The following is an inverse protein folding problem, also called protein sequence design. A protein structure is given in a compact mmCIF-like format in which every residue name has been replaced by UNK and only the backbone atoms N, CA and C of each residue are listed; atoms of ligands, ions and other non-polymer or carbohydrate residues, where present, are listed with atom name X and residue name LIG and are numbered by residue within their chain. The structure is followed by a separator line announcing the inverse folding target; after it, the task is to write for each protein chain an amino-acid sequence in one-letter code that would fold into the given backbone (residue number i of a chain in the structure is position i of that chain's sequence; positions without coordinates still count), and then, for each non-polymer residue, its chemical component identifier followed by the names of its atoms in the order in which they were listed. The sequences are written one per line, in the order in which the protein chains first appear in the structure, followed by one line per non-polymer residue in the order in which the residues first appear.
data_IF_153466214615
#
_entry.id   IF_153466214615
#
_cell.length_a   1.000
_cell.length_b   1.000
_cell.length_c   1.000
_cell.angle_alpha   90.00
_cell.angle_beta   90.00
_cell.angle_gamma   90.00
#
_symmetry.space_group_name_H-M   'P 1'
#
loop_
_entity.id
_entity.type
_entity.pdbx_description
1 polymer ?
#
# COMPACT_ATOMS: atom_id res chain seq x y z
N UNK A 1 21.74 -16.21 -9.90
CA UNK A 1 20.14 -17.00 -10.30
C UNK A 1 20.52 -17.96 -10.37
N UNK A 2 19.79 -19.02 -9.32
CA UNK A 2 19.61 -20.05 -9.12
C UNK A 2 18.78 -21.30 -9.98
N UNK A 3 19.18 -21.58 -11.02
CA UNK A 3 18.38 -22.31 -11.96
C UNK A 3 17.18 -23.11 -11.81
N UNK A 4 17.33 -23.50 -10.39
CA UNK A 4 16.39 -24.67 -10.25
C UNK A 4 14.72 -24.14 -9.87
N UNK A 5 15.23 -22.42 -9.17
CA UNK A 5 14.24 -21.73 -9.28
C UNK A 5 12.77 -21.60 -10.52
N UNK A 6 13.49 -21.62 -11.81
CA UNK A 6 13.68 -21.41 -13.14
C UNK A 6 12.55 -22.35 -13.74
N UNK A 7 12.87 -23.92 -13.39
CA UNK A 7 12.00 -24.84 -13.77
C UNK A 7 10.68 -25.40 -12.66
N UNK A 8 10.78 -25.00 -11.82
CA UNK A 8 9.46 -25.43 -11.17
C UNK A 8 8.49 -24.05 -11.45
N UNK A 9 8.58 -23.07 -11.54
CA UNK A 9 7.64 -21.56 -11.90
C UNK A 9 6.87 -22.00 -13.47
N UNK A 10 7.45 -22.91 -13.92
CA UNK A 10 7.50 -22.64 -15.89
C UNK A 10 6.15 -24.00 -15.31
N UNK A 11 5.84 -25.04 -14.56
CA UNK A 11 4.84 -26.08 -14.53
C UNK A 11 3.84 -25.04 -13.44
N UNK A 12 4.15 -24.31 -13.05
CA UNK A 12 3.16 -23.27 -12.05
C UNK A 12 2.37 -22.38 -13.17
N UNK A 13 3.17 -21.44 -14.05
CA UNK A 13 3.07 -20.50 -15.25
C UNK A 13 2.17 -21.01 -16.10
N UNK A 14 2.35 -22.44 -16.42
CA UNK A 14 1.48 -23.44 -17.44
C UNK A 14 0.27 -23.56 -17.49
N UNK A 15 -0.08 -23.86 -15.54
CA UNK A 15 -1.05 -24.48 -15.44
C UNK A 15 -2.22 -22.89 -15.13
N UNK A 16 -1.54 -22.26 -14.57
CA UNK A 16 -1.91 -20.46 -14.76
C UNK A 16 -2.46 -20.06 -15.95
N UNK A 17 -1.92 -20.01 -16.70
CA UNK A 17 -2.25 -19.88 -18.36
C UNK A 17 -3.10 -20.37 -18.94
N UNK A 18 -3.55 -21.90 -18.65
CA UNK A 18 -4.32 -22.90 -18.66
C UNK A 18 -5.39 -22.46 -18.57
N UNK A 19 -6.01 -22.13 -16.74
CA UNK A 19 -6.98 -22.04 -16.10
C UNK A 19 -7.71 -20.52 -16.66
N UNK A 20 -6.84 -19.69 -16.87
CA UNK A 20 -6.66 -18.35 -17.29
C UNK A 20 -7.50 -18.23 -18.93
N UNK A 21 -7.22 -19.34 -19.87
CA UNK A 21 -7.49 -19.35 -21.05
C UNK A 21 -8.95 -19.81 -21.07
N UNK A 22 -8.94 -21.00 -20.18
CA UNK A 22 -10.57 -21.39 -19.91
C UNK A 22 -11.42 -20.67 -19.30
N UNK A 23 -11.43 -19.76 -18.23
CA UNK A 23 -12.16 -18.70 -17.65
C UNK A 23 -12.47 -17.56 -18.91
N UNK A 24 -11.82 -17.33 -19.96
CA UNK A 24 -12.10 -16.14 -20.65
C UNK A 24 -12.80 -17.00 -21.95
N UNK A 25 -12.75 -18.12 -22.30
CA UNK A 25 -13.72 -19.23 -23.02
C UNK A 25 -14.86 -18.78 -22.63
N UNK A 26 -15.28 -19.17 -21.10
CA UNK A 26 -16.59 -19.03 -20.23
C UNK A 26 -17.03 -18.17 -20.21
N UNK A 27 -16.29 -16.77 -20.27
CA UNK A 27 -16.99 -15.75 -20.54
C UNK A 27 -17.35 -15.48 -21.70
N UNK A 28 -16.84 -15.30 -22.83
CA UNK A 28 -16.95 -15.36 -24.14
C UNK A 28 -18.62 -16.10 -24.37
N UNK A 29 -18.52 -16.78 -24.27
CA UNK A 29 -19.72 -18.07 -24.80
C UNK A 29 -20.80 -17.29 -23.51
N UNK A 30 -20.79 -16.67 -22.07
CA UNK A 30 -21.91 -16.27 -21.57
C UNK A 30 -22.22 -14.60 -21.98
N UNK A 31 -21.38 -13.60 -22.33
CA UNK A 31 -21.94 -12.68 -22.92
C UNK A 31 -21.94 -12.90 -24.64
N UNK A 32 -23.68 -13.22 -24.75
CA UNK A 32 -24.01 -13.24 -26.42
C UNK A 32 -23.63 -11.76 -26.81
N UNK A 33 -23.42 -11.94 -28.45
CA UNK A 33 -22.61 -11.08 -29.27
C UNK A 33 -24.15 -9.84 -29.26
N UNK A 34 -24.05 -8.85 -29.39
CA UNK A 34 -24.32 -7.45 -29.77
C UNK A 34 -23.87 -7.02 -31.06
N UNK A 35 -23.94 -7.72 -32.77
CA UNK A 35 -23.75 -7.18 -33.67
C UNK A 35 -24.19 -5.84 -33.78
N UNK A 36 -23.23 -4.64 -33.82
CA UNK A 36 -23.60 -3.58 -34.38
C UNK A 36 -22.74 -3.62 -35.94
N UNK A 37 -23.77 -3.49 -36.84
CA UNK A 37 -23.26 -3.34 -38.51
C UNK A 37 -22.59 -2.38 -38.89
N UNK A 38 -21.32 -2.10 -38.89
CA UNK A 38 -20.85 -1.16 -40.01
C UNK A 38 -20.67 -1.27 -41.42
N UNK A 39 -21.06 -1.00 -42.48
CA UNK A 39 -21.22 -0.77 -43.45
C UNK A 39 -19.55 -0.06 -44.52
N UNK A 40 -18.76 -0.63 -44.93
CA UNK A 40 -17.92 -0.02 -45.71
C UNK A 40 -18.35 0.51 -46.89
N UNK A 41 -18.33 1.74 -47.43
CA UNK A 41 -18.62 2.29 -48.91
C UNK A 41 -17.01 2.35 -49.32
N UNK A 42 -16.79 2.20 -50.56
CA UNK A 42 -16.29 1.77 -51.53
C UNK A 42 -14.27 2.68 -51.83
N UNK A 43 -13.48 1.62 -52.03
CA UNK A 43 -12.25 2.07 -52.84
C UNK A 43 -12.30 1.93 -54.26
N UNK A 44 -11.98 2.86 -54.66
CA UNK A 44 -11.33 3.50 -56.45
C UNK A 44 -9.92 3.38 -56.40
N UNK A 45 -10.11 2.19 -57.44
CA UNK A 45 -8.55 1.93 -58.11
C UNK A 45 -8.02 2.95 -59.10
N UNK A 46 -7.03 2.65 -59.15
CA UNK A 46 -6.29 2.58 -60.81
C UNK A 46 -5.26 4.46 -60.39
N UNK A 47 -3.62 4.32 -61.29
CA UNK A 47 -3.34 3.10 -61.92
C UNK A 47 -1.71 3.60 -61.62
N UNK A 48 -0.87 2.64 -62.05
CA UNK A 48 0.84 2.42 -62.26
C UNK A 48 1.29 3.13 -63.31
N UNK A 49 2.63 3.47 -62.81
CA UNK A 49 3.53 4.03 -63.97
C UNK A 49 4.73 3.47 -63.29
N UNK A 50 5.61 2.72 -63.97
CA UNK A 50 6.97 1.96 -63.71
C UNK A 50 7.92 2.95 -63.66
N UNK A 51 9.03 2.61 -62.83
CA UNK A 51 10.45 3.65 -62.88
C UNK A 51 11.48 2.83 -61.97
N UNK A 52 12.27 2.32 -62.29
CA UNK A 52 13.82 1.72 -61.41
C UNK A 52 13.99 1.75 -60.29
N UNK A 53 14.98 0.60 -60.27
CA UNK A 53 15.65 0.38 -58.71
C UNK A 53 17.08 1.49 -59.23
N UNK A 54 17.80 1.47 -57.93
CA UNK A 54 18.18 0.00 -56.40
C UNK A 54 18.66 1.09 -55.44
N UNK A 55 18.03 0.25 -54.48
CA UNK A 55 18.87 -0.22 -52.93
C UNK A 55 19.16 0.80 -52.18
N UNK A 56 18.56 0.90 -50.54
CA UNK A 56 19.26 1.19 -49.67
C UNK A 56 18.32 0.53 -48.53
N UNK A 57 18.84 -0.06 -47.38
CA UNK A 57 18.49 -0.37 -46.18
C UNK A 57 17.51 0.37 -45.54
N UNK A 58 15.78 0.01 -44.66
CA UNK A 58 15.57 0.80 -44.14
C UNK A 58 14.36 -0.45 -43.36
N UNK A 59 14.42 -1.23 -42.52
CA UNK A 59 13.13 -2.13 -41.48
C UNK A 59 13.01 -1.16 -40.75
N UNK A 60 12.69 -0.27 -40.53
CA UNK A 60 11.92 0.10 -39.13
C UNK A 60 10.51 -0.23 -39.29
N UNK A 61 10.55 -1.41 -37.87
CA UNK A 61 9.11 -1.43 -37.88
C UNK A 61 9.08 -0.20 -36.34
N UNK A 62 8.17 0.38 -37.35
CA UNK A 62 7.46 1.45 -36.28
C UNK A 62 6.92 0.84 -35.19
N UNK A 63 6.72 0.65 -34.23
CA UNK A 63 6.54 0.06 -32.96
C UNK A 63 5.47 1.71 -32.30
N UNK A 64 4.41 1.63 -32.65
CA UNK A 64 4.07 2.80 -32.12
C UNK A 64 3.42 2.55 -30.95
N UNK A 65 4.38 2.75 -29.77
CA UNK A 65 4.25 3.23 -28.44
C UNK A 65 2.86 4.53 -28.37
N UNK A 66 1.59 4.25 -27.54
CA UNK A 66 0.89 4.60 -26.92
C UNK A 66 1.71 6.30 -26.99
N UNK A 67 1.95 7.11 -27.29
CA UNK A 67 2.48 8.61 -26.77
C UNK A 67 1.69 8.79 -25.76
N UNK A 68 2.13 9.39 -24.70
CA UNK A 68 1.67 9.84 -23.78
C UNK A 68 1.21 11.45 -23.81
N UNK A 69 -0.07 12.06 -23.47
CA UNK A 69 -0.67 13.47 -23.76
C UNK A 69 0.52 14.41 -23.66
N UNK A 70 0.60 15.70 -24.62
CA UNK A 70 1.67 16.91 -24.07
C UNK A 70 0.99 17.46 -23.02
N UNK A 71 1.54 17.85 -22.01
CA UNK A 71 0.86 19.18 -20.89
C UNK A 71 -0.31 19.98 -21.28
N UNK A 72 -1.63 19.40 -21.44
CA UNK A 72 -2.34 20.78 -21.50
C UNK A 72 -2.90 21.38 -20.43
N UNK A 73 -2.21 22.78 -20.82
CA UNK A 73 -2.49 23.96 -19.71
C UNK A 73 -3.82 24.36 -20.40
N UNK A 74 -5.14 24.36 -19.50
CA UNK A 74 -6.47 25.00 -19.90
C UNK A 74 -6.40 26.01 -18.70
N UNK A 75 -6.80 27.23 -19.59
CA UNK A 75 -6.73 28.97 -19.39
C UNK A 75 -7.24 29.21 -17.68
N UNK A 76 -6.55 29.51 -17.15
CA UNK A 76 -6.11 29.61 -16.21
C UNK A 76 -7.44 30.49 -15.45
N UNK A 77 -8.46 29.59 -14.18
CA UNK A 77 -9.72 30.57 -14.31
C UNK A 77 -8.73 32.02 -13.07
N UNK A 78 -9.36 32.98 -12.88
CA UNK A 78 -8.83 33.82 -11.78
C UNK A 78 -8.79 33.53 -10.85
N UNK A 79 -7.34 33.65 -10.32
CA UNK A 79 -6.81 32.85 -8.72
C UNK A 79 -7.88 33.13 -8.02
N UNK A 80 -8.50 31.85 -7.38
CA UNK A 80 -8.87 32.53 -6.04
C UNK A 80 -7.85 32.22 -4.92
N UNK A 81 -8.38 32.79 -3.93
CA UNK A 81 -7.66 32.66 -2.66
C UNK A 81 -7.45 31.10 -2.34
N UNK A 82 -6.15 30.69 -2.75
CA UNK A 82 -5.89 29.13 -2.43
C UNK A 82 -5.57 28.84 -0.99
N UNK A 83 -6.78 28.51 -0.31
CA UNK A 83 -6.37 28.66 1.08
C UNK A 83 -5.73 27.25 1.70
N UNK A 84 -6.17 25.90 0.27
CA UNK A 84 -5.32 24.83 1.11
C UNK A 84 -4.71 24.63 -0.30
N UNK A 85 -3.59 23.51 0.04
CA UNK A 85 -2.39 22.72 -1.32
C UNK A 85 -2.71 21.33 -0.33
N UNK A 86 -2.83 20.61 -1.13
CA UNK A 86 -2.87 19.10 -0.87
C UNK A 86 -1.76 18.36 -1.97
N UNK A 87 -0.82 17.85 -1.69
CA UNK A 87 -0.04 16.98 -2.28
C UNK A 87 -0.58 15.33 -2.02
N UNK A 88 -1.04 14.37 -3.28
CA UNK A 88 -1.05 13.32 -3.14
C UNK A 88 -0.16 11.84 -3.65
N UNK A 89 0.80 11.42 -2.84
CA UNK A 89 1.34 10.56 -4.21
C UNK A 89 0.78 9.34 -3.68
N UNK A 90 0.89 8.83 -4.87
CA UNK A 90 0.41 7.36 -5.51
C UNK A 90 1.84 6.36 -5.53
N UNK A 91 2.32 5.44 -4.90
CA UNK A 91 3.59 5.23 -5.17
C UNK A 91 3.43 4.33 -6.49
N UNK A 92 4.50 3.87 -7.24
CA UNK A 92 4.64 2.79 -8.31
C UNK A 92 3.21 2.98 -9.33
N UNK A 93 2.46 4.19 -9.44
CA UNK A 93 1.57 4.86 -10.33
C UNK A 93 2.07 4.95 -11.60
N UNK A 94 2.26 4.35 -12.61
CA UNK A 94 3.12 4.34 -13.62
C UNK A 94 1.84 4.94 -14.61
N UNK A 95 2.41 5.94 -15.44
CA UNK A 95 1.40 6.48 -16.50
C UNK A 95 1.32 5.17 -17.57
N UNK A 96 1.87 4.31 -17.57
CA UNK A 96 1.25 3.42 -18.57
C UNK A 96 0.66 2.68 -18.50
N UNK A 97 -0.33 2.59 -16.96
CA UNK A 97 -1.35 1.67 -16.10
C UNK A 97 -2.52 2.87 -15.83
N UNK A 98 -2.44 3.44 -15.38
CA UNK A 98 -2.85 4.65 -14.86
C UNK A 98 -3.86 5.22 -16.49
N UNK A 99 -3.26 6.06 -17.24
CA UNK A 99 -3.87 6.23 -18.34
C UNK A 99 -4.72 5.94 -19.01
N UNK A 100 -4.48 3.96 -19.43
CA UNK A 100 -5.39 3.45 -20.01
C UNK A 100 -6.58 3.25 -18.92
N UNK A 101 -6.81 3.12 -17.69
CA UNK A 101 -7.35 2.76 -16.65
C UNK A 101 -8.27 3.79 -16.59
N UNK A 102 -7.92 5.38 -16.79
CA UNK A 102 -8.32 6.37 -16.72
C UNK A 102 -9.58 6.22 -17.95
N UNK A 103 -8.41 6.64 -18.74
CA UNK A 103 -9.87 6.36 -20.35
C UNK A 103 -10.54 5.34 -20.66
N UNK A 104 -10.24 4.22 -19.76
CA UNK A 104 -11.44 3.01 -20.53
C UNK A 104 -12.40 3.48 -18.92
N UNK A 105 -12.67 4.30 -18.22
CA UNK A 105 -13.51 4.78 -17.17
C UNK A 105 -13.39 3.64 -15.86
N UNK A 106 -12.41 3.12 -15.87
CA UNK A 106 -11.86 2.26 -14.07
C UNK A 106 -11.50 3.38 -13.03
N UNK A 107 -10.80 4.60 -13.28
CA UNK A 107 -10.45 5.44 -12.55
C UNK A 107 -11.00 6.72 -12.78
N UNK A 108 -12.25 6.75 -12.97
CA UNK A 108 -13.29 7.82 -13.20
C UNK A 108 -12.88 9.54 -12.83
N UNK A 109 -12.37 9.31 -11.00
CA UNK A 109 -11.97 10.25 -10.18
C UNK A 109 -10.63 10.42 -10.87
N UNK A 110 -9.92 9.74 -11.49
CA UNK A 110 -8.43 10.43 -11.89
C UNK A 110 -8.80 11.20 -13.39
N UNK A 111 -9.95 10.26 -14.32
CA UNK A 111 -10.10 10.97 -15.43
C UNK A 111 -10.84 12.54 -15.54
N UNK A 112 -11.82 12.64 -14.05
CA UNK A 112 -11.70 13.66 -13.97
C UNK A 112 -11.40 15.07 -13.14
N UNK A 113 -10.12 14.51 -12.63
CA UNK A 113 -9.48 15.42 -12.20
C UNK A 113 -8.45 16.06 -13.62
N UNK A 114 -8.31 15.10 -14.56
CA UNK A 114 -7.40 15.50 -16.07
C UNK A 114 -8.48 16.37 -16.94
N UNK A 115 -9.75 16.12 -16.90
CA UNK A 115 -10.46 16.88 -17.72
C UNK A 115 -10.77 18.04 -17.35
N UNK A 116 -11.23 18.28 -15.77
CA UNK A 116 -11.35 19.73 -15.24
C UNK A 116 -10.18 20.63 -14.45
N UNK A 117 -9.31 19.46 -14.38
CA UNK A 117 -7.71 20.22 -13.74
C UNK A 117 -6.70 20.63 -15.15
N UNK A 118 -5.34 19.92 -14.68
CA UNK A 118 -3.80 19.90 -15.47
C UNK A 118 -3.27 19.17 -15.22
N UNK A 119 -3.11 17.94 -16.18
CA UNK A 119 -2.50 17.07 -16.16
C UNK A 119 -1.01 17.29 -17.50
N UNK A 120 -0.11 16.52 -17.34
CA UNK A 120 1.10 16.21 -18.30
C UNK A 120 2.30 14.82 -17.53
N UNK A 121 3.11 14.79 -18.29
CA UNK A 121 4.66 14.29 -18.13
C UNK A 121 5.62 15.13 -16.85
N UNK A 122 5.33 13.66 -16.05
CA UNK A 122 6.62 13.79 -14.73
C UNK A 122 7.63 12.83 -14.74
N UNK A 123 8.87 13.21 -15.24
CA UNK A 123 9.92 12.43 -15.00
C UNK A 123 10.66 12.37 -13.66
N UNK A 124 10.27 11.00 -13.04
CA UNK A 124 11.35 11.13 -12.01
C UNK A 124 12.72 11.28 -11.85
N UNK A 125 13.41 12.08 -10.71
CA UNK A 125 14.79 11.95 -10.45
C UNK A 125 15.24 10.69 -10.85
N UNK A 126 16.70 10.80 -11.02
CA UNK A 126 17.42 9.45 -10.67
C UNK A 126 18.35 9.47 -9.60
N UNK A 127 18.01 8.07 -8.99
CA UNK A 127 17.17 6.71 -9.10
C UNK A 127 15.93 6.77 -9.56
N UNK A 128 15.19 5.99 -10.23
CA UNK A 128 13.44 6.10 -9.69
C UNK A 128 13.21 5.32 -8.80
N UNK A 129 13.66 5.45 -7.54
CA UNK A 129 13.35 4.46 -6.20
C UNK A 129 12.41 5.65 -5.48
N UNK A 130 11.59 4.99 -4.41
CA UNK A 130 10.86 6.18 -3.66
C UNK A 130 11.69 7.21 -2.81
N UNK A 131 12.14 6.63 -1.93
CA UNK A 131 12.84 7.55 -1.43
C UNK A 131 13.78 8.78 -1.57
N UNK A 132 14.42 8.75 -3.03
CA UNK A 132 15.03 10.02 -3.61
C UNK A 132 13.89 10.70 -4.53
N UNK A 133 12.41 10.09 -4.53
CA UNK A 133 11.98 10.72 -5.67
C UNK A 133 10.86 11.68 -4.55
N UNK A 134 10.32 10.94 -3.22
CA UNK A 134 9.96 11.48 -2.53
C UNK A 134 10.40 12.71 -1.87
N UNK A 135 11.78 12.47 -1.38
CA UNK A 135 12.94 13.86 -0.97
C UNK A 135 12.98 14.93 -2.20
N UNK A 136 12.76 14.76 -3.50
CA UNK A 136 12.65 15.71 -4.54
C UNK A 136 10.94 16.55 -4.03
N UNK A 137 9.91 15.43 -4.11
CA UNK A 137 8.55 15.83 -3.87
C UNK A 137 8.60 17.38 -2.61
N UNK A 138 9.39 16.61 -1.59
CA UNK A 138 9.70 17.16 -0.55
C UNK A 138 10.27 18.75 -0.63
N UNK A 139 11.16 18.95 -1.26
CA UNK A 139 12.15 19.82 -1.32
C UNK A 139 12.44 20.83 -2.45
N UNK A 140 11.56 19.84 -3.60
CA UNK A 140 12.02 20.63 -4.89
C UNK A 140 13.22 20.86 -5.15
N UNK A 141 14.28 19.84 -5.10
CA UNK A 141 15.83 19.71 -5.33
C UNK A 141 16.01 18.23 -5.94
N UNK A 142 17.51 18.32 -6.22
CA UNK A 142 18.08 16.82 -6.86
C UNK A 142 18.45 16.27 -5.52
N UNK A 143 19.00 14.88 -6.15
CA UNK A 143 19.45 13.96 -4.67
C UNK A 143 21.01 14.76 -4.62
N UNK A 144 21.60 15.96 -5.47
CA UNK A 144 23.20 15.93 -4.74
C UNK A 144 22.38 17.14 -3.97
N UNK A 145 21.48 17.64 -3.66
CA UNK A 145 20.85 18.54 -2.72
C UNK A 145 20.69 18.48 -1.62
N UNK A 146 19.59 17.68 -2.20
CA UNK A 146 18.40 17.13 -0.86
C UNK A 146 19.12 15.55 0.24
N UNK A 147 20.38 15.33 -0.65
CA UNK A 147 21.14 13.81 0.13
C UNK A 147 21.06 12.62 -0.24
N UNK A 148 19.47 12.68 -0.32
CA UNK A 148 18.82 10.81 -0.09
C UNK A 148 19.24 10.65 -1.51
N UNK A 149 19.85 9.44 -1.69
CA UNK A 149 20.35 8.79 -3.02
C UNK A 149 19.51 7.44 -3.27
N UNK A 150 19.34 6.79 -2.62
CA UNK A 150 18.34 5.65 -2.55
C UNK A 150 17.42 5.02 -1.29
N UNK A 151 16.24 3.79 -1.44
CA UNK A 151 15.92 3.23 -0.54
C UNK A 151 16.75 2.84 0.63
N UNK A 152 18.08 2.99 0.54
CA UNK A 152 18.64 2.28 1.24
C UNK A 152 20.20 3.36 1.08
N UNK A 153 19.96 4.18 2.21
CA UNK A 153 21.26 4.48 3.13
C UNK A 153 22.13 3.46 3.51
N UNK A 154 23.63 4.07 2.86
CA UNK A 154 24.70 3.05 2.79
C UNK A 154 25.62 4.34 3.71
N UNK A 155 26.59 3.75 4.43
CA UNK A 155 27.56 4.01 4.88
C UNK A 155 28.52 4.95 4.12
N UNK A 156 28.66 6.04 4.87
CA UNK A 156 29.83 6.95 3.98
C UNK A 156 30.88 6.42 3.62
N UNK A 157 31.66 5.09 4.28
CA UNK A 157 32.43 4.36 4.31
C UNK A 157 32.27 2.52 4.43
N UNK A 158 32.79 2.40 3.71
CA UNK A 158 32.51 0.81 4.06
C UNK A 158 33.18 0.24 5.13
N UNK A 159 34.50 1.40 5.36
CA UNK A 159 35.66 1.10 6.28
C UNK A 159 35.22 1.64 8.16
N UNK A 160 34.18 2.72 7.48
CA UNK A 160 33.89 2.97 9.06
C UNK A 160 32.94 2.38 10.25
N UNK A 161 32.75 1.16 9.66
CA UNK A 161 31.85 -0.12 10.69
C UNK A 161 30.40 0.90 10.54
N UNK A 162 29.86 1.41 9.63
CA UNK A 162 28.71 2.06 9.66
C UNK A 162 27.43 0.59 9.16
N UNK A 163 26.17 0.27 9.52
CA UNK A 163 25.29 -0.37 9.09
C UNK A 163 24.68 0.20 8.05
N UNK A 164 23.97 -0.01 7.30
CA UNK A 164 23.21 0.40 6.09
C UNK A 164 21.73 0.32 7.07
N UNK A 165 21.47 1.75 6.50
CA UNK A 165 19.94 1.98 6.91
C UNK A 165 18.78 1.97 6.14
N UNK A 166 17.30 2.54 6.46
CA UNK A 166 16.52 2.85 5.51
C UNK A 166 16.67 4.03 4.84
N UNK A 167 16.13 4.68 3.96
CA UNK A 167 16.99 5.27 2.99
C UNK A 167 15.45 6.63 2.95
N UNK A 168 14.11 6.24 3.86
CA UNK A 168 13.18 7.22 3.77
C UNK A 168 12.74 7.55 5.51
N UNK A 169 14.21 8.02 5.96
CA UNK A 169 13.79 8.25 7.15
C UNK A 169 14.59 10.38 7.35
N UNK A 170 13.56 11.16 7.08
CA UNK A 170 13.29 12.16 7.29
C UNK A 170 14.60 13.02 7.46
N UNK A 171 15.56 12.55 8.62
CA UNK A 171 16.73 13.04 9.16
C UNK A 171 17.74 12.82 7.84
N UNK A 172 17.44 11.81 7.02
CA UNK A 172 18.52 11.86 5.90
C UNK A 172 18.48 12.75 4.50
N UNK A 173 17.17 13.76 5.01
CA UNK A 173 16.78 15.27 4.31
C UNK A 173 18.15 16.14 4.76
N UNK A 174 19.30 16.80 3.62
CA UNK A 174 19.85 17.38 4.14
C UNK A 174 18.77 19.03 4.27
N UNK A 175 18.35 19.12 3.22
CA UNK A 175 17.21 20.40 2.47
C UNK A 175 16.90 21.16 3.27
N UNK A 176 15.81 22.14 3.10
CA UNK A 176 14.48 22.19 3.95
C UNK A 176 13.42 21.67 2.80
N UNK A 177 12.37 20.95 3.63
CA UNK A 177 11.19 20.67 3.03
C UNK A 177 10.03 21.72 2.95
N UNK A 178 9.33 21.21 1.93
CA UNK A 178 8.07 22.25 2.10
C UNK A 178 7.08 22.25 3.40
N UNK A 179 7.52 21.59 4.16
CA UNK A 179 6.87 21.37 5.49
C UNK A 179 7.29 22.46 6.18
N UNK A 180 8.86 22.24 6.30
CA UNK A 180 9.64 23.27 7.12
C UNK A 180 9.30 24.86 6.69
N UNK A 181 9.41 24.97 5.21
CA UNK A 181 8.84 25.96 4.47
C UNK A 181 7.50 26.79 4.70
N UNK A 182 6.49 25.79 5.16
CA UNK A 182 5.13 25.95 5.54
C UNK A 182 5.02 26.63 7.22
N UNK A 183 5.83 25.86 7.75
CA UNK A 183 5.72 26.17 9.08
C UNK A 183 6.11 27.41 9.54
N UNK A 184 7.70 27.80 9.00
CA UNK A 184 7.68 29.08 9.24
C UNK A 184 7.37 30.41 8.37
N UNK A 185 6.33 30.05 7.85
CA UNK A 185 5.42 30.92 7.18
C UNK A 185 3.77 31.41 8.44
N UNK A 186 4.14 30.24 9.39
CA UNK A 186 2.88 30.15 10.65
C UNK A 186 1.95 29.40 10.07
N UNK A 187 1.92 28.29 8.75
CA UNK A 187 0.51 27.52 7.78
C UNK A 187 1.27 26.55 9.20
N UNK A 188 0.06 25.92 9.35
CA UNK A 188 -0.21 24.71 9.58
C UNK A 188 -0.25 23.51 8.38
N UNK A 189 0.31 22.28 8.84
CA UNK A 189 1.15 21.21 7.87
C UNK A 189 -0.35 19.88 8.54
N UNK A 190 -0.16 19.08 7.70
CA UNK A 190 -0.89 17.73 7.97
C UNK A 190 -0.30 16.97 6.60
N UNK A 191 0.29 15.46 7.52
CA UNK A 191 1.26 14.25 7.04
C UNK A 191 0.56 13.32 7.13
N UNK A 192 0.00 13.30 6.07
CA UNK A 192 -0.96 11.55 6.23
C UNK A 192 -0.08 10.06 5.37
N UNK A 193 0.80 9.43 6.27
CA UNK A 193 1.46 8.38 5.98
C UNK A 193 1.98 8.78 4.90
N UNK A 194 3.11 9.84 4.58
CA UNK A 194 3.69 10.51 3.69
C UNK A 194 5.05 10.06 4.47
N UNK A 195 6.11 9.64 2.48
CA UNK A 195 7.28 9.48 3.37
C UNK A 195 8.24 10.06 3.29
N UNK A 196 9.24 9.59 4.21
CA UNK A 196 10.53 10.72 5.27
C UNK A 196 9.31 11.69 6.48
N UNK A 197 7.87 10.69 6.81
CA UNK A 197 7.10 11.64 8.03
C UNK A 197 7.33 10.76 9.03
N UNK A 198 8.56 9.93 9.39
CA UNK A 198 9.11 8.83 10.59
C UNK A 198 9.16 10.23 11.72
N UNK A 199 7.96 10.45 12.40
CA UNK A 199 7.85 10.89 13.72
C UNK A 199 8.93 11.25 14.60
N UNK A 200 10.04 10.57 15.13
CA UNK A 200 11.26 10.59 16.10
C UNK A 200 11.74 11.87 14.96
N UNK A 201 12.34 11.73 14.00
CA UNK A 201 12.79 13.03 12.92
C UNK A 201 12.29 14.27 13.57
N UNK A 202 11.09 14.15 13.18
CA UNK A 202 9.97 15.54 13.43
C UNK A 202 10.10 16.18 14.65
N UNK A 203 9.84 15.25 15.84
CA UNK A 203 10.23 15.81 17.05
C UNK A 203 11.52 16.62 17.33
N UNK A 204 12.90 16.45 16.80
CA UNK A 204 13.98 16.06 17.31
C UNK A 204 14.52 17.37 16.31
N UNK A 205 13.74 18.13 14.87
CA UNK A 205 14.68 19.17 14.04
C UNK A 205 13.44 19.85 14.20
N UNK A 206 12.17 19.97 14.89
CA UNK A 206 11.01 21.06 14.83
C UNK A 206 11.33 21.37 16.40
N UNK A 207 10.90 22.91 16.29
CA UNK A 207 10.90 23.99 17.19
C UNK A 207 9.50 23.30 17.98
N UNK A 208 9.26 23.68 19.41
CA UNK A 208 8.00 23.45 19.49
C UNK A 208 6.91 24.45 19.42
N UNK A 209 6.96 25.45 19.26
CA UNK A 209 6.10 26.07 18.39
C UNK A 209 5.67 25.55 16.90
N UNK A 210 6.56 25.09 16.12
CA UNK A 210 6.21 24.25 14.98
C UNK A 210 5.60 22.93 15.36
N UNK A 211 6.34 22.15 16.54
CA UNK A 211 5.52 20.92 16.36
C UNK A 211 3.78 21.15 17.04
N UNK A 212 3.82 22.60 17.59
CA UNK A 212 1.99 22.64 17.92
C UNK A 212 1.32 23.26 16.43
N UNK A 213 1.91 23.26 15.65
CA UNK A 213 1.62 23.15 13.98
C UNK A 213 1.59 22.32 13.11
N UNK A 214 2.10 21.25 13.41
CA UNK A 214 2.16 19.77 12.27
C UNK A 214 1.76 18.80 13.06
N UNK A 215 0.35 18.01 12.56
CA UNK A 215 0.16 16.67 12.63
C UNK A 215 0.54 15.70 11.73
N UNK A 216 0.98 14.62 12.33
CA UNK A 216 1.69 13.74 11.37
C UNK A 216 1.14 12.16 12.33
N UNK A 217 0.57 11.19 10.67
CA UNK A 217 0.20 10.23 11.21
C UNK A 217 1.11 9.28 9.90
N UNK A 218 1.98 8.37 10.93
CA UNK A 218 2.85 7.98 9.88
C UNK A 218 2.99 6.42 10.74
N UNK A 219 2.25 5.73 10.03
CA UNK A 219 1.64 4.29 10.34
C UNK A 219 2.23 2.92 9.62
N UNK A 220 2.57 3.67 8.74
CA UNK A 220 3.17 3.00 7.65
C UNK A 220 4.66 3.12 7.27
N UNK A 221 5.30 2.10 7.58
CA UNK A 221 7.26 2.43 7.43
C UNK A 221 7.90 3.01 8.62
N UNK A 222 7.44 2.84 10.21
CA UNK A 222 8.17 2.56 11.37
C UNK A 222 9.05 1.26 11.36
N UNK A 223 9.50 0.98 10.46
CA UNK A 223 10.32 0.18 9.92
C UNK A 223 10.08 -1.12 11.01
N UNK A 224 10.30 -0.85 12.32
CA UNK A 224 10.28 -2.26 13.34
C UNK A 224 9.00 -0.94 14.08
N UNK A 225 8.00 -1.61 14.86
CA UNK A 225 7.35 -1.42 15.82
C UNK A 225 8.69 -1.50 16.57
N UNK A 226 8.24 -0.82 18.14
CA UNK A 226 9.32 -0.86 19.08
C UNK A 226 8.85 -2.16 19.98
N UNK A 227 8.13 -3.01 19.69
CA UNK A 227 7.60 -4.09 20.13
C UNK A 227 7.63 -5.37 19.06
N UNK A 228 8.24 -6.47 19.93
CA UNK A 228 8.21 -7.72 18.65
C UNK A 228 6.70 -8.23 18.20
N UNK A 229 5.65 -8.31 19.03
CA UNK A 229 4.48 -9.25 18.52
C UNK A 229 3.75 -7.82 17.48
N UNK A 230 4.67 -7.27 16.72
CA UNK A 230 3.67 -6.28 16.04
C UNK A 230 3.27 -6.80 14.68
N UNK A 231 4.49 -8.24 14.26
CA UNK A 231 4.58 -8.37 12.54
C UNK A 231 3.45 -9.62 12.35
N UNK A 232 3.08 -9.90 10.83
CA UNK A 232 2.13 -10.92 11.04
C UNK A 232 2.04 -12.08 11.62
N UNK A 233 1.35 -13.05 11.74
CA UNK A 233 1.52 -14.53 12.06
C UNK A 233 0.46 -15.49 12.30
N UNK A 234 0.76 -16.43 11.27
CA UNK A 234 -0.26 -17.87 11.06
C UNK A 234 0.17 -18.48 12.25
N UNK A 235 -1.50 -19.19 13.02
CA UNK A 235 -1.96 -20.12 14.00
C UNK A 235 -1.95 -21.16 13.47
N UNK A 236 -1.32 -22.57 13.57
CA UNK A 236 -2.23 -23.79 12.95
C UNK A 236 -1.79 -24.90 13.55
N UNK A 237 -2.89 -25.85 13.23
CA UNK A 237 -2.22 -27.29 14.24
C UNK A 237 -1.58 -28.18 13.51
N UNK A 238 -1.56 -27.85 12.05
CA UNK A 238 -1.09 -28.53 11.25
C UNK A 238 0.98 -28.36 11.00
N UNK A 239 1.50 -27.40 11.94
CA UNK A 239 2.49 -27.06 12.17
C UNK A 239 3.50 -26.31 11.02
N UNK A 240 2.55 -25.30 10.57
CA UNK A 240 2.66 -24.39 9.40
C UNK A 240 2.83 -22.78 10.06
N UNK A 241 3.66 -21.92 10.12
CA UNK A 241 4.26 -20.85 11.36
C UNK A 241 4.08 -21.54 12.66
N UNK A 242 3.47 -20.75 13.46
CA UNK A 242 3.01 -20.98 14.75
C UNK A 242 2.01 -22.07 15.02
N UNK A 243 2.87 -23.18 15.49
CA UNK A 243 1.94 -24.22 16.47
C UNK A 243 1.24 -23.73 17.41
N UNK A 244 -0.57 -24.31 17.41
CA UNK A 244 -1.46 -24.21 18.27
C UNK A 244 -2.07 -25.32 18.91
N UNK A 245 -2.46 -25.56 20.05
CA UNK A 245 -3.27 -27.18 20.35
C UNK A 245 -4.89 -26.49 20.22
N UNK A 246 -5.79 -27.34 19.35
CA UNK A 246 -6.81 -27.58 19.35
C UNK A 246 -7.53 -28.70 19.86
N UNK A 247 -8.25 -28.39 20.83
CA UNK A 247 -8.65 -29.28 22.15
C UNK A 247 -9.76 -29.07 22.67
N UNK A 248 -10.88 -29.88 22.50
CA UNK A 248 -12.38 -29.18 23.00
C UNK A 248 -12.85 -28.13 22.66
N UNK A 249 -13.14 -28.06 21.11
CA UNK A 249 -13.62 -26.89 20.49
C UNK A 249 -12.16 -25.29 21.05
N UNK A 250 -11.58 -25.64 21.28
CA UNK A 250 -10.78 -24.40 21.81
C UNK A 250 -9.31 -23.98 21.43
N UNK A 251 -8.80 -23.07 20.92
CA UNK A 251 -7.27 -22.67 21.14
C UNK A 251 -7.28 -21.81 21.87
N UNK A 252 -5.54 -21.68 21.21
CA UNK A 252 -4.90 -20.93 22.60
C UNK A 252 -4.17 -20.02 21.91
N UNK A 253 -4.04 -18.68 21.51
CA UNK A 253 -2.96 -18.31 20.43
C UNK A 253 -2.49 -17.04 21.43
N UNK A 254 -1.18 -17.69 21.52
CA UNK A 254 -0.20 -16.68 22.48
C UNK A 254 0.15 -15.07 21.33
N UNK A 255 -0.15 -14.31 21.92
CA UNK A 255 0.78 -12.95 21.27
C UNK A 255 1.54 -12.47 22.25
N UNK A 256 3.00 -12.64 21.86
CA UNK A 256 4.27 -12.16 23.39
C UNK A 256 3.84 -13.09 24.42
N UNK A 257 3.52 -12.15 25.87
CA UNK A 257 3.14 -12.97 26.89
C UNK A 257 1.60 -12.92 27.25
N UNK A 258 1.05 -12.47 26.25
CA UNK A 258 -0.28 -12.86 26.05
C UNK A 258 -0.71 -13.59 25.76
N UNK A 259 -2.23 -14.47 26.26
CA UNK A 259 -2.68 -15.59 25.26
C UNK A 259 -4.36 -14.94 25.02
N UNK A 260 -4.64 -15.24 23.75
CA UNK A 260 -5.98 -15.15 23.37
C UNK A 260 -6.70 -16.77 23.70
N UNK A 261 -7.95 -16.71 23.81
CA UNK A 261 -8.75 -17.71 23.74
C UNK A 261 -9.92 -17.88 22.58
N UNK A 262 -9.41 -18.75 21.75
CA UNK A 262 -10.60 -19.19 20.79
C UNK A 262 -11.58 -20.27 21.02
N UNK A 263 -12.69 -20.18 20.81
CA UNK A 263 -13.91 -20.99 20.75
C UNK A 263 -14.83 -21.41 19.34
N UNK A 264 -14.13 -22.37 18.84
CA UNK A 264 -15.34 -22.99 17.54
C UNK A 264 -16.12 -23.24 17.60
N UNK A 265 -17.31 -22.58 17.33
CA UNK A 265 -18.46 -22.79 17.37
C UNK A 265 -18.87 -23.11 15.95
N UNK A 266 -20.03 -23.85 15.52
CA UNK A 266 -20.60 -24.89 14.44
C UNK A 266 -21.99 -23.97 14.83
N UNK A 267 -22.25 -23.11 13.38
CA UNK A 267 -23.46 -22.25 12.95
C UNK A 267 -24.51 -23.19 12.15
N UNK A 268 -25.53 -23.01 12.47
CA UNK A 268 -26.77 -24.04 11.71
C UNK A 268 -26.16 -24.27 9.94
N UNK A 269 -26.49 -25.64 9.62
CA UNK A 269 -25.88 -25.39 8.07
C UNK A 269 -24.87 -25.95 8.37
N UNK A 270 -23.43 -26.29 8.88
CA UNK A 270 -22.18 -26.58 8.94
C UNK A 270 -21.23 -25.59 8.92
N UNK A 271 -21.52 -24.24 9.17
CA UNK A 271 -20.59 -23.44 8.99
C UNK A 271 -20.16 -23.23 10.49
N UNK A 272 -18.96 -22.63 10.29
CA UNK A 272 -18.25 -22.30 11.50
C UNK A 272 -18.02 -21.01 11.64
N UNK A 273 -17.64 -20.36 13.13
CA UNK A 273 -16.89 -19.39 13.75
C UNK A 273 -16.24 -19.24 14.78
N UNK A 274 -15.17 -18.69 14.74
CA UNK A 274 -13.87 -18.50 16.10
C UNK A 274 -14.46 -17.22 16.76
N UNK A 275 -14.68 -17.44 18.11
CA UNK A 275 -15.25 -16.62 19.05
C UNK A 275 -14.16 -16.30 19.99
N UNK A 276 -13.14 -15.20 19.74
CA UNK A 276 -12.52 -14.69 20.51
C UNK A 276 -12.55 -14.16 21.72
N UNK A 277 -11.80 -14.40 22.61
CA UNK A 277 -11.32 -13.85 24.17
C UNK A 277 -10.60 -13.27 24.66
N UNK A 278 -10.28 -12.03 25.36
CA UNK A 278 -9.27 -11.83 26.24
C UNK A 278 -9.84 -11.48 27.93
N UNK A 279 -9.54 -12.92 28.40
CA UNK A 279 -10.05 -13.26 29.79
C UNK A 279 -11.47 -13.63 29.29
N UNK A 280 -12.07 -12.87 30.35
CA UNK A 280 -13.95 -12.87 30.10
C UNK A 280 -14.18 -12.34 28.99
N UNK A 281 -13.99 -11.29 28.15
CA UNK A 281 -14.53 -10.64 27.23
C UNK A 281 -14.12 -11.02 26.02
N UNK A 282 -15.57 -11.02 25.18
CA UNK A 282 -15.64 -11.55 23.61
C UNK A 282 -14.58 -10.56 23.00
N UNK A 283 -13.98 -10.52 22.28
CA UNK A 283 -13.19 -9.51 21.73
C UNK A 283 -13.70 -9.15 20.22
N UNK A 284 -13.85 -10.54 19.69
CA UNK A 284 -14.19 -10.85 17.78
C UNK A 284 -15.15 -12.21 18.05
N UNK A 285 -15.98 -11.89 16.29
CA UNK A 285 -16.14 -13.17 15.98
C UNK A 285 -16.02 -13.35 14.56
N UNK A 286 -15.00 -14.13 14.20
CA UNK A 286 -14.53 -14.63 12.98
C UNK A 286 -14.98 -16.05 12.28
N UNK A 287 -16.05 -15.52 11.36
CA UNK A 287 -16.33 -16.38 10.14
C UNK A 287 -15.10 -17.49 9.56
N UNK A 288 -15.49 -18.52 9.32
CA UNK A 288 -14.94 -19.22 8.45
C UNK A 288 -14.40 -18.77 7.59
N UNK A 289 -12.83 -18.49 6.61
CA UNK A 289 -12.95 -17.54 5.61
C UNK A 289 -13.37 -16.30 5.72
N UNK A 290 -13.61 -15.83 6.86
CA UNK A 290 -13.62 -14.47 7.28
C UNK A 290 -12.63 -13.59 7.85
N UNK A 291 -13.00 -12.26 8.35
CA UNK A 291 -11.72 -11.69 8.62
C UNK A 291 -12.81 -11.28 10.07
N UNK A 292 -12.61 -10.39 11.09
CA UNK A 292 -12.69 -9.61 11.76
C UNK A 292 -11.73 -8.54 12.52
N UNK A 293 -11.81 -7.29 12.63
CA UNK A 293 -11.41 -6.62 13.76
C UNK A 293 -10.99 -6.90 14.75
N UNK A 294 -9.70 -6.89 15.99
CA UNK A 294 -9.24 -7.27 16.73
C UNK A 294 -8.88 -6.00 17.61
N UNK A 295 -8.92 -5.70 18.72
CA UNK A 295 -8.54 -4.26 19.75
C UNK A 295 -8.34 -4.90 20.96
N UNK A 296 -7.52 -5.25 21.19
CA UNK A 296 -6.95 -6.19 22.57
C UNK A 296 -5.64 -5.24 23.54
N UNK A 297 -5.41 -5.53 24.67
CA UNK A 297 -4.34 -5.42 25.71
C UNK A 297 -3.16 -6.14 25.08
N UNK A 298 -1.74 -6.30 24.96
CA UNK A 298 -0.98 -6.88 24.58
C UNK A 298 0.43 -7.02 25.83
N UNK A 299 0.84 -7.82 26.49
CA UNK A 299 1.91 -7.85 27.19
C UNK A 299 3.13 -8.13 26.78
N UNK A 300 3.80 -7.51 26.36
CA UNK A 300 5.49 -8.12 26.44
C UNK A 300 6.19 -7.83 27.41
N UNK A 301 7.25 -8.41 27.92
CA UNK A 301 8.82 -7.66 28.79
C UNK A 301 7.87 -7.21 29.76
N UNK A 302 6.36 -7.58 30.44
CA UNK A 302 5.87 -6.78 31.59
C UNK A 302 5.18 -5.34 31.23
N UNK A 303 4.80 -4.36 29.75
CA UNK A 303 4.89 -3.93 29.53
C UNK A 303 3.39 -4.44 28.97
N UNK A 304 2.14 -3.41 28.80
CA UNK A 304 0.76 -3.55 28.46
C UNK A 304 0.53 -2.52 26.69
N UNK A 305 0.63 -3.29 26.07
CA UNK A 305 0.50 -2.01 24.76
C UNK A 305 -1.02 -2.38 24.09
N UNK A 306 -1.75 -1.41 24.26
CA UNK A 306 -3.11 -1.00 23.35
C UNK A 306 -2.95 -1.67 21.53
N UNK A 307 -3.36 -2.59 20.93
CA UNK A 307 -2.82 -3.55 20.02
C UNK A 307 -4.32 -3.54 19.15
N UNK A 308 -4.27 -3.25 17.89
CA UNK A 308 -4.78 -3.04 16.94
C UNK A 308 -4.60 -3.95 15.76
N UNK A 309 -5.19 -5.10 15.07
CA UNK A 309 -4.93 -5.96 13.88
C UNK A 309 -6.44 -6.37 13.30
N UNK A 310 -6.19 -6.89 12.36
CA UNK A 310 -7.36 -7.89 11.99
C UNK A 310 -7.13 -9.46 11.77
N UNK A 311 -8.24 -10.12 11.96
CA UNK A 311 -7.82 -11.36 12.32
C UNK A 311 -8.47 -12.44 10.91
N UNK A 312 -8.09 -13.42 10.42
CA UNK A 312 -8.96 -14.11 9.62
C UNK A 312 -8.85 -15.51 9.95
N UNK A 313 -10.35 -16.68 10.11
CA UNK A 313 -10.51 -17.63 10.18
C UNK A 313 -10.32 -18.53 9.17
N UNK A 314 -8.98 -18.79 8.65
CA UNK A 314 -8.88 -19.68 7.04
C UNK A 314 -9.34 -20.90 7.29
N UNK A 315 -9.16 -21.66 8.18
CA UNK A 315 -9.65 -22.72 7.95
C UNK A 315 -10.38 -23.36 10.00
N UNK A 316 -11.66 -23.70 10.12
CA UNK A 316 -12.21 -23.93 11.29
C UNK A 316 -12.27 -25.59 11.46
N UNK A 317 -11.92 -26.39 10.63
CA UNK A 317 -11.92 -27.78 10.35
C UNK A 317 -11.50 -28.51 11.90
N UNK A 318 -12.26 -29.64 12.11
CA UNK A 318 -12.03 -30.00 13.34
C UNK A 318 -10.29 -30.74 13.35
N UNK A 319 -9.79 -30.96 12.12
CA UNK A 319 -8.54 -31.68 11.56
C UNK A 319 -7.61 -30.57 11.47
N UNK A 320 -8.08 -29.67 11.01
CA UNK A 320 -6.81 -28.32 10.43
C UNK A 320 -7.53 -27.01 10.61
N UNK A 321 -7.26 -26.49 11.92
CA UNK A 321 -7.64 -24.72 12.22
C UNK A 321 -6.03 -24.21 12.21
N UNK A 322 -6.77 -22.81 10.88
CA UNK A 322 -5.90 -21.88 10.69
C UNK A 322 -6.41 -20.66 10.98
N UNK A 323 -5.49 -20.01 11.71
CA UNK A 323 -5.93 -18.90 12.37
C UNK A 323 -4.52 -17.38 11.63
N UNK A 324 -5.28 -16.64 11.00
CA UNK A 324 -3.97 -15.88 10.41
C UNK A 324 -4.63 -14.16 11.34
N UNK A 325 -3.27 -13.98 11.90
CA UNK A 325 -3.60 -12.42 12.10
C UNK A 325 -2.52 -11.56 11.46
N UNK A 326 -2.69 -10.57 11.00
CA UNK A 326 -2.12 -9.40 10.57
C UNK A 326 -0.93 -8.69 11.11
N UNK A 327 -0.82 -7.98 10.54
CA UNK A 327 0.29 -6.80 11.21
C UNK A 327 -0.86 -5.79 12.51
N UNK A 328 0.07 -5.28 13.24
CA UNK A 328 -0.47 -4.97 14.18
C UNK A 328 -0.16 -3.36 14.60
N UNK A 329 -1.07 -2.27 14.44
CA UNK A 329 -0.77 -0.81 15.17
C UNK A 329 -0.79 -1.23 16.76
N UNK A 330 0.05 -0.62 17.21
CA UNK A 330 0.36 -0.27 18.78
C UNK A 330 -0.35 1.01 19.03
N UNK A 331 -1.06 1.66 20.62
CA UNK A 331 -1.44 2.99 20.15
C UNK A 331 -0.53 3.41 20.71
N UNK A 332 0.47 3.05 21.93
CA UNK A 332 1.35 2.97 22.69
C UNK A 332 2.38 3.00 22.55
N UNK A 333 3.34 2.77 21.00
CA UNK A 333 4.65 2.19 20.57
C UNK A 333 5.34 3.06 21.46
N UNK A 334 6.53 2.38 21.89
CA UNK A 334 7.40 3.35 22.32
C UNK A 334 8.42 4.02 21.68
N UNK A 335 7.88 3.75 19.88
CA UNK A 335 8.63 4.42 18.75
C UNK A 335 7.14 5.35 18.20
N UNK A 336 6.61 6.61 18.51
CA UNK A 336 5.70 7.12 18.13
C UNK A 336 5.64 7.39 16.35
N UNK A 337 4.41 7.07 16.34
CA UNK A 337 4.02 7.09 14.88
C UNK A 337 2.28 8.36 14.95
N UNK A 338 2.50 9.18 15.54
CA UNK A 338 1.86 10.10 15.39
C UNK A 338 2.25 11.38 16.29
N UNK A 339 2.15 12.74 15.33
CA UNK A 339 2.58 14.01 16.17
C UNK A 339 0.98 14.58 16.22
N UNK A 340 0.72 15.77 17.21
CA UNK A 340 -0.50 16.35 17.54
C UNK A 340 -1.40 15.98 18.61
N UNK A 341 -2.00 16.80 19.42
CA UNK A 341 -2.96 16.39 20.16
C UNK A 341 -3.62 15.25 20.42
N UNK A 342 -3.41 14.76 21.69
CA UNK A 342 -3.89 12.93 22.37
C UNK A 342 -5.19 13.23 22.09
N UNK A 343 -6.31 14.03 21.97
CA UNK A 343 -7.70 13.45 21.73
C UNK A 343 -7.88 13.16 20.21
N UNK A 344 -6.86 14.05 19.28
CA UNK A 344 -6.88 13.97 17.58
C UNK A 344 -6.36 11.96 17.77
N UNK A 345 -5.28 11.70 18.79
CA UNK A 345 -4.44 10.54 17.78
C UNK A 345 -6.11 9.44 18.58
N UNK A 346 -6.86 9.53 20.18
CA UNK A 346 -7.71 8.65 20.29
C UNK A 346 -9.52 8.81 19.34
N UNK A 347 -9.07 9.79 18.60
CA UNK A 347 -10.13 9.99 17.52
C UNK A 347 -9.71 9.82 15.94
N UNK A 348 -8.53 9.58 15.99
CA UNK A 348 -7.98 8.81 14.70
C UNK A 348 -8.04 6.97 14.97
N UNK A 349 -7.86 6.68 16.09
CA UNK A 349 -7.59 5.36 16.63
C UNK A 349 -9.07 4.82 16.93
N UNK A 350 -9.97 5.62 17.17
CA UNK A 350 -11.41 4.70 17.38
C UNK A 350 -12.03 4.78 15.69
N UNK A 351 -11.96 5.83 14.89
CA UNK A 351 -12.42 6.08 13.35
C UNK A 351 -11.84 5.49 12.23
N UNK A 352 -10.26 5.54 12.70
CA UNK A 352 -9.69 4.92 11.30
C UNK A 352 -9.24 2.80 12.00
N UNK A 353 -8.34 3.14 12.94
CA UNK A 353 -7.84 1.67 13.09
C UNK A 353 -8.51 0.96 13.56
N UNK A 354 -9.34 1.35 14.70
CA UNK A 354 -10.07 0.00 15.65
C UNK A 354 -11.01 -0.59 14.07
N UNK A 355 -11.21 -0.10 13.09
CA UNK A 355 -12.17 -0.68 11.85
C UNK A 355 -10.85 -0.94 10.62
N UNK A 356 -10.74 -2.48 11.19
CA UNK A 356 -9.88 -2.75 9.51
C UNK A 356 -8.69 -2.77 9.48
N UNK A 357 -7.64 -1.99 10.36
CA UNK A 357 -6.74 -1.85 10.26
C UNK A 357 -5.62 -2.97 9.43
N UNK A 358 -4.90 -3.19 8.86
CA UNK A 358 -3.76 -3.54 7.98
C UNK A 358 -3.54 -3.24 7.24
N UNK A 359 -2.04 -3.23 6.99
CA UNK A 359 -1.21 -2.82 6.28
C UNK A 359 -0.35 -3.77 5.09
N UNK A 360 -0.42 -3.98 4.17
CA UNK A 360 0.51 -4.46 3.12
C UNK A 360 1.97 -4.61 3.56
N UNK A 361 2.55 -3.55 3.31
CA UNK A 361 4.06 -3.26 3.33
C UNK A 361 4.78 -3.91 4.76
N UNK A 362 3.70 -4.12 5.67
CA UNK A 362 4.49 -5.21 6.61
C UNK A 362 5.33 -6.55 5.80
N UNK A 363 5.41 -6.71 5.41
CA UNK A 363 5.75 -7.95 4.80
C UNK A 363 4.50 -9.13 4.43
N UNK A 364 3.44 -8.43 3.94
CA UNK A 364 2.61 -9.57 3.80
C UNK A 364 2.06 -10.16 2.40
N UNK A 365 3.35 -9.48 1.42
CA UNK A 365 3.85 -10.31 -0.01
C UNK A 365 4.39 -11.10 0.38
N UNK A 366 5.36 -11.48 1.70
CA UNK A 366 6.39 -12.14 2.14
C UNK A 366 5.20 -13.83 2.90
N UNK A 367 4.34 -13.69 3.14
CA UNK A 367 3.49 -14.12 4.12
C UNK A 367 2.76 -15.27 2.75
N UNK A 368 2.45 -14.54 1.51
CA UNK A 368 2.10 -15.76 0.15
C UNK A 368 3.12 -16.38 0.18
N UNK A 369 4.50 -16.07 0.27
CA UNK A 369 6.00 -16.91 -0.12
C UNK A 369 6.09 -17.63 0.60
N UNK A 370 5.29 -17.74 2.61
CA UNK A 370 5.92 -18.55 2.61
C UNK A 370 4.90 -19.52 3.37
N UNK A 371 3.24 -19.39 2.16
CA UNK A 371 2.48 -20.47 2.14
C UNK A 371 1.44 -20.05 3.71
N UNK A 372 1.69 -18.96 3.88
CA UNK A 372 0.99 -18.75 4.61
C UNK A 372 -0.41 -18.04 4.75
N UNK A 373 -0.76 -17.38 3.75
CA UNK A 373 -1.91 -17.07 2.56
C UNK A 373 -2.00 -17.26 1.66
N UNK A 374 -3.37 -17.36 0.90
CA UNK A 374 -3.60 -17.81 -0.67
C UNK A 374 -3.69 -15.95 -1.29
N UNK A 375 -3.17 -15.89 -2.34
CA UNK A 375 -3.60 -14.66 -3.73
C UNK A 375 -5.08 -14.72 -2.62
N UNK A 376 -5.81 -15.06 -2.66
CA UNK A 376 -7.20 -14.79 -2.76
C UNK A 376 -6.97 -13.57 -1.29
N UNK A 377 -6.95 -14.66 -0.22
CA UNK A 377 -6.64 -13.64 0.67
C UNK A 377 -5.64 -12.51 0.92
N UNK A 378 -4.61 -12.34 -0.16
CA UNK A 378 -3.44 -11.59 0.35
C UNK A 378 -4.45 -10.20 -0.84
N UNK A 379 -4.80 -10.39 -1.73
CA UNK A 379 -5.97 -9.63 -2.32
C UNK A 379 -7.04 -9.13 -1.37
N UNK A 380 -7.59 -9.52 -0.53
CA UNK A 380 -8.61 -9.18 0.49
C UNK A 380 -7.82 -8.13 1.61
N UNK A 381 -6.61 -8.56 1.97
CA UNK A 381 -5.41 -7.96 2.66
C UNK A 381 -5.24 -6.56 1.88
N UNK A 382 -5.04 -6.11 0.18
CA UNK A 382 -4.81 -5.45 -0.34
C UNK A 382 -5.60 -3.96 -0.08
N UNK A 383 -7.41 -4.45 -0.32
CA UNK A 383 -8.81 -3.92 -0.62
C UNK A 383 -8.71 -3.42 0.83
N UNK A 384 -8.28 -4.08 2.09
CA UNK A 384 -8.43 -3.85 3.08
C UNK A 384 -7.12 -1.96 3.27
N UNK A 385 -5.85 -2.59 2.54
CA UNK A 385 -4.76 -1.13 2.91
C UNK A 385 -5.33 -0.21 1.86
N UNK A 386 -5.92 -0.32 1.01
CA UNK A 386 -6.28 0.68 -0.13
C UNK A 386 -7.26 1.91 0.67
N UNK A 387 -8.11 0.54 2.01
CA UNK A 387 -9.56 1.56 2.41
C UNK A 387 -8.78 2.38 3.36
N UNK A 388 -8.14 1.71 3.99
CA UNK A 388 -7.33 2.18 5.42
C UNK A 388 -6.64 3.75 4.95
N UNK A 389 -5.57 3.35 4.03
CA UNK A 389 -4.84 4.76 3.64
C UNK A 389 -6.16 5.83 2.89
N UNK A 390 -7.27 5.32 2.43
CA UNK A 390 -8.25 6.48 1.91
C UNK A 390 -8.90 6.61 3.42
N UNK A 391 -9.27 6.06 4.77
CA UNK A 391 -9.36 6.50 5.52
C UNK A 391 -8.76 7.42 6.75
N UNK A 392 -7.68 7.22 6.48
CA UNK A 392 -6.82 8.28 7.08
C UNK A 392 -6.58 9.65 6.65
N UNK A 393 -6.67 9.47 5.35
CA UNK A 393 -6.45 10.94 4.35
C UNK A 393 -7.74 11.28 4.72
N UNK A 394 -9.00 10.64 4.86
CA UNK A 394 -10.04 11.18 4.88
C UNK A 394 -10.07 12.06 6.50
N UNK A 395 -10.07 10.92 7.31
CA UNK A 395 -9.92 11.55 8.64
C UNK A 395 -9.02 12.66 8.84
N UNK A 396 -7.89 13.05 7.82
CA UNK A 396 -6.96 14.02 8.49
C UNK A 396 -7.84 15.55 7.75
N UNK A 397 -8.36 15.46 6.44
CA UNK A 397 -9.17 15.87 5.70
C UNK A 397 -10.42 17.00 6.56
N UNK A 398 -11.30 16.26 7.40
CA UNK A 398 -12.02 16.42 8.38
C UNK A 398 -11.76 16.81 10.12
N UNK A 399 -10.86 16.43 10.38
CA UNK A 399 -10.47 16.60 11.74
C UNK A 399 -9.35 17.36 12.00
N UNK A 400 -8.39 17.75 10.90
CA UNK A 400 -7.34 18.85 10.79
C UNK A 400 -7.12 19.37 10.45
N UNK A 401 -6.99 20.75 10.82
CA UNK A 401 -7.05 22.54 10.82
C UNK A 401 -5.29 21.99 10.02
N UNK A 402 -5.26 22.58 7.98
CA UNK A 402 -3.73 23.11 7.82
C UNK A 402 -4.09 23.52 6.34
N UNK A 403 -3.06 24.56 6.29
CA UNK A 403 -2.84 24.88 4.58
C UNK A 403 -1.57 23.86 3.77
N UNK A 404 -1.29 22.81 4.07
CA UNK A 404 -0.54 22.06 3.65
C UNK A 404 -0.84 20.48 4.01
N UNK A 405 -1.24 19.73 3.41
CA UNK A 405 -1.27 18.36 3.35
C UNK A 405 -0.53 17.92 2.61
N UNK A 406 0.25 16.81 2.86
CA UNK A 406 0.57 15.70 2.09
C UNK A 406 -0.01 14.40 2.42
N UNK A 407 -0.44 13.53 1.50
CA UNK A 407 -0.93 11.88 1.74
C UNK A 407 -0.21 11.08 0.69
N UNK A 408 -0.28 9.87 1.45
CA UNK A 408 0.69 8.50 0.11
C UNK A 408 -0.03 7.37 0.39
N UNK A 409 0.00 7.00 -0.64
CA UNK A 409 -0.58 5.30 -0.82
C UNK A 409 0.77 4.86 -1.45
N UNK A 410 0.37 3.82 -0.80
CA UNK A 410 1.63 2.87 -1.18
C UNK A 410 1.62 1.45 -2.42
N UNK A 411 0.27 0.91 -1.86
CA UNK A 411 -0.25 0.02 -2.27
C UNK A 411 0.05 -0.65 -3.33
N UNK A 412 0.20 0.06 -4.87
CA UNK A 412 0.85 -0.51 -6.17
C UNK A 412 1.74 -1.25 -5.87
N UNK A 413 2.64 -0.74 -5.13
CA UNK A 413 4.34 -1.19 -5.34
C UNK A 413 4.95 -2.29 -4.86
N UNK A 414 4.25 -2.76 -3.36
CA UNK A 414 4.12 -3.95 -2.95
C UNK A 414 3.16 -5.29 -3.81
N UNK A 415 1.92 -5.08 -4.25
CA UNK A 415 1.27 -5.70 -4.89
C UNK A 415 1.77 -6.26 -6.46
N UNK A 416 2.71 -5.07 -7.31
CA UNK A 416 3.85 -5.12 -8.41
C UNK A 416 4.51 -6.30 -8.17
N UNK A 417 5.27 -5.77 -6.72
CA UNK A 417 6.21 -6.77 -6.37
C UNK A 417 5.89 -8.48 -5.84
N UNK A 418 4.74 -8.16 -5.47
CA UNK A 418 4.22 -9.90 -5.29
C UNK A 418 3.66 -10.64 -6.44
N UNK A 419 3.03 -9.76 -7.57
CA UNK A 419 2.38 -10.48 -8.59
C UNK A 419 3.41 -10.76 -10.15
N UNK A 420 3.82 -9.56 -9.98
CA UNK A 420 5.49 -9.42 -10.99
C UNK A 420 6.91 -9.63 -11.05
N UNK A 421 6.73 -10.02 -9.63
CA UNK A 421 8.25 -10.17 -9.25
C UNK A 421 9.55 -9.19 -8.99
#
# INVERSE_FOLDING_TARGET
MNPNKIQKNKAAILILAVALAAALTAVFFATGSQQTTFTPAPETQSPATAGASPATETSTTTTITPEAPKLQLQAQPQRSEVRRVILISIDAARAMDVWPLARDGFLKNMGKIATEGAYGELSPIYPAETSPNHAAFLTGAPSGIHGVFSNTAYPKSPFEGGKSEPGYWGRLIAADTIWEAALRKGYRVAVSNFIHGYVPTWQARLSDADKNKIVIIYTSKAYKSGTGFAGSMLYSTSGVGTRINYTGGRVYIPIADTVLVGEVQSTGGGARVLVLYQGNRKIAEVPEGGWASVVVNVTEKGTTYLAAFMVKALSLAPNDVRIYRGNALIYNDPISWFTGPEELKRKYWKEVVEKDYIDVYFGLGGDVGRGWIDLKTYAEIVNYTVDYYWRTNLFVLKNVEFQLMTGYDVTPDPVEHAILG
#
